data_IF_669842795655
#
_entry.id   IF_669842795655
#
_cell.length_a   1.000
_cell.length_b   1.000
_cell.length_c   1.000
_cell.angle_alpha   90.00
_cell.angle_beta   90.00
_cell.angle_gamma   90.00
#
_symmetry.space_group_name_H-M   'P 1'
#
loop_
_entity.id
_entity.type
_entity.pdbx_description
1 polymer ?
#
# COMPACT_ATOMS: atom_id res chain seq x y z
N UNK A 1 -17.28 43.07 -10.22
CA UNK A 1 -15.71 42.48 -10.10
C UNK A 1 -14.94 42.00 -10.75
N UNK A 2 -13.45 42.03 -10.54
CA UNK A 2 -13.18 40.85 -11.19
C UNK A 2 -12.94 39.79 -10.66
N UNK A 3 -12.68 38.41 -11.18
CA UNK A 3 -12.48 37.47 -10.48
C UNK A 3 -11.17 37.15 -9.81
N UNK A 4 -10.85 36.70 -8.20
CA UNK A 4 -9.41 37.14 -7.74
C UNK A 4 -8.71 35.32 -7.79
N UNK A 5 -8.05 35.59 -8.01
CA UNK A 5 -7.02 33.90 -7.93
C UNK A 5 -7.08 33.43 -6.63
N UNK A 6 -7.13 32.80 -5.84
CA UNK A 6 -7.54 32.81 -4.32
C UNK A 6 -6.30 31.61 -4.14
N UNK A 7 -5.37 31.87 -2.83
CA UNK A 7 -4.26 30.96 -2.27
C UNK A 7 -4.80 29.54 -2.23
N UNK A 8 -4.27 28.66 -2.23
CA UNK A 8 -4.67 26.88 -1.30
C UNK A 8 -4.67 27.47 -0.13
N UNK A 9 -5.54 26.93 0.56
CA UNK A 9 -5.58 27.66 2.10
C UNK A 9 -4.38 26.47 2.67
N UNK A 10 -3.77 27.25 3.83
CA UNK A 10 -2.60 26.29 4.61
C UNK A 10 -1.40 25.76 3.96
N UNK A 11 -1.27 26.41 2.74
CA UNK A 11 -0.32 26.11 1.77
C UNK A 11 1.07 27.02 2.45
N UNK A 12 2.17 27.01 2.63
CA UNK A 12 3.48 27.35 2.53
C UNK A 12 4.07 28.73 1.89
N UNK A 13 3.18 28.43 0.57
CA UNK A 13 3.23 29.20 -0.51
C UNK A 13 2.08 29.61 -1.31
N UNK A 14 2.66 30.37 -2.14
CA UNK A 14 1.29 30.56 -3.32
C UNK A 14 1.10 29.20 -4.57
N UNK A 15 -0.07 29.00 -4.36
CA UNK A 15 -0.94 28.16 -5.48
C UNK A 15 -2.38 28.53 -5.62
N UNK A 16 -2.64 28.34 -6.85
CA UNK A 16 -4.26 28.92 -6.80
C UNK A 16 -5.10 27.64 -5.98
N UNK A 17 -6.08 28.01 -5.24
CA UNK A 17 -7.09 26.93 -4.97
C UNK A 17 -7.67 25.99 -5.88
N UNK A 18 -7.43 24.88 -5.44
CA UNK A 18 -7.90 23.40 -6.60
C UNK A 18 -9.33 22.76 -5.72
N UNK A 19 -10.16 23.61 -6.56
CA UNK A 19 -11.91 22.98 -5.41
C UNK A 19 -12.73 23.46 -6.74
N UNK A 20 -13.27 21.82 -7.15
CA UNK A 20 -12.78 20.40 -6.49
C UNK A 20 -11.48 19.69 -6.93
N UNK A 21 -11.00 18.67 -5.85
CA UNK A 21 -9.80 18.25 -6.36
C UNK A 21 -9.83 18.07 -7.70
N UNK A 22 -8.63 17.40 -8.37
CA UNK A 22 -8.04 16.99 -9.74
C UNK A 22 -8.87 15.67 -9.63
N UNK A 23 -9.72 15.08 -10.86
CA UNK A 23 -10.13 13.69 -10.75
C UNK A 23 -11.35 13.42 -10.43
N UNK A 24 -12.13 14.39 -9.42
CA UNK A 24 -13.51 14.64 -9.35
C UNK A 24 -14.13 14.75 -10.39
N UNK A 25 -14.97 13.65 -10.44
CA UNK A 25 -16.41 13.87 -11.89
C UNK A 25 -16.93 15.02 -11.71
N UNK A 26 -17.63 15.35 -12.23
CA UNK A 26 -18.41 16.97 -12.77
C UNK A 26 -19.53 16.69 -13.57
N UNK A 27 -19.78 15.22 -14.49
CA UNK A 27 -21.13 14.46 -14.77
C UNK A 27 -22.14 14.31 -13.46
N UNK A 28 -23.33 14.11 -13.51
CA UNK A 28 -23.65 13.95 -12.89
C UNK A 28 -24.41 12.41 -12.49
N UNK A 29 -23.61 11.18 -12.98
CA UNK A 29 -24.15 10.12 -12.58
C UNK A 29 -22.52 9.25 -13.40
N UNK A 30 -21.35 9.87 -12.69
CA UNK A 30 -20.17 8.85 -12.80
C UNK A 30 -20.38 7.35 -12.33
N UNK A 31 -19.74 6.64 -13.51
CA UNK A 31 -19.25 4.96 -13.01
C UNK A 31 -18.61 5.19 -11.12
N UNK A 32 -18.88 3.70 -10.80
CA UNK A 32 -18.41 4.25 -8.87
C UNK A 32 -17.03 4.39 -9.21
N UNK A 33 -15.88 3.75 -9.75
CA UNK A 33 -14.86 4.14 -9.90
C UNK A 33 -14.28 5.76 -9.37
N UNK A 34 -15.20 6.51 -10.08
CA UNK A 34 -15.07 7.97 -9.97
C UNK A 34 -16.29 9.34 -9.21
N UNK A 35 -16.61 7.83 -7.86
CA UNK A 35 -17.34 8.69 -7.02
C UNK A 35 -16.71 8.77 -5.92
N UNK A 36 -17.22 9.69 -4.66
CA UNK A 36 -16.21 9.33 -4.01
C UNK A 36 -16.57 8.10 -2.81
N UNK A 37 -15.34 7.93 -1.93
CA UNK A 37 -15.58 7.32 -0.77
C UNK A 37 -14.88 7.57 0.69
N UNK A 38 -15.59 7.74 1.48
CA UNK A 38 -15.79 8.52 2.87
C UNK A 38 -14.63 7.33 3.72
N UNK A 39 -13.86 7.12 4.20
CA UNK A 39 -13.25 6.11 5.47
C UNK A 39 -12.78 7.45 6.58
N UNK A 40 -13.57 6.92 7.80
CA UNK A 40 -13.90 8.16 9.05
C UNK A 40 -13.71 9.59 8.16
N UNK A 41 -12.73 10.28 8.59
CA UNK A 41 -12.73 11.73 8.22
C UNK A 41 -12.67 12.01 7.28
N UNK A 42 -11.83 11.36 6.51
CA UNK A 42 -11.19 11.36 5.08
C UNK A 42 -11.74 10.87 4.21
N UNK A 43 -12.34 12.10 3.02
CA UNK A 43 -12.85 11.86 1.55
C UNK A 43 -11.83 11.88 0.42
N UNK A 44 -12.40 10.13 -0.37
CA UNK A 44 -11.21 10.21 -1.06
C UNK A 44 -12.24 10.81 -2.63
N UNK A 45 -12.43 11.32 -3.55
CA UNK A 45 -12.45 11.81 -4.36
C UNK A 45 -13.31 11.06 -6.03
N UNK A 46 -12.33 10.31 -5.68
CA UNK A 46 -12.67 8.78 -6.75
C UNK A 46 -12.00 7.29 -5.86
N UNK A 47 -12.26 6.40 -6.86
CA UNK A 47 -11.10 5.06 -5.89
C UNK A 47 -10.26 4.37 -6.58
N UNK A 48 -9.53 5.32 -7.19
CA UNK A 48 -7.67 5.06 -8.04
C UNK A 48 -6.97 5.86 -7.09
N UNK A 49 -6.00 5.37 -6.48
CA UNK A 49 -5.26 4.99 -5.46
C UNK A 49 -3.78 4.82 -6.28
N UNK A 50 -2.64 5.66 -5.62
CA UNK A 50 -1.29 4.86 -6.26
C UNK A 50 -0.76 4.21 -5.21
N UNK A 51 -0.51 2.88 -5.43
CA UNK A 51 0.04 1.94 -4.16
C UNK A 51 1.28 2.65 -4.53
N UNK A 52 2.12 2.17 -2.79
CA UNK A 52 3.22 2.06 -3.01
C UNK A 52 4.71 1.64 -3.19
N UNK A 53 5.75 2.26 -4.06
CA UNK A 53 6.51 2.01 -4.88
C UNK A 53 7.82 2.24 -4.40
N UNK A 54 8.92 1.53 -4.10
CA UNK A 54 10.05 1.90 -3.41
C UNK A 54 10.75 3.08 -4.72
N UNK A 55 11.55 3.79 -4.58
CA UNK A 55 12.31 4.46 -5.26
C UNK A 55 13.38 4.45 -5.12
N UNK A 56 13.98 4.00 -3.99
CA UNK A 56 15.46 4.10 -3.72
C UNK A 56 16.25 5.18 -3.88
N UNK A 57 16.13 6.28 -3.19
CA UNK A 57 16.39 8.04 -3.53
C UNK A 57 16.08 8.39 -2.17
N UNK A 58 15.84 7.57 -1.14
CA UNK A 58 16.18 8.90 0.03
C UNK A 58 17.78 8.95 0.43
N UNK A 59 17.89 9.83 1.38
CA UNK A 59 19.66 10.22 1.85
C UNK A 59 19.19 9.63 3.51
N UNK A 60 20.02 8.64 3.61
CA UNK A 60 19.65 7.96 5.34
C UNK A 60 18.28 8.16 5.63
N UNK A 61 17.35 7.37 4.68
CA UNK A 61 15.94 7.44 5.00
C UNK A 61 14.89 8.93 5.01
N UNK A 62 15.86 9.83 4.87
CA UNK A 62 15.02 11.51 4.22
C UNK A 62 15.01 11.27 3.12
N UNK A 63 12.82 12.17 2.85
CA UNK A 63 12.91 11.89 1.87
C UNK A 63 13.74 13.02 0.61
N UNK A 64 14.29 12.73 -0.42
CA UNK A 64 14.63 14.28 -1.54
C UNK A 64 13.71 15.28 -2.33
N UNK A 65 14.35 15.59 -2.94
CA UNK A 65 13.74 16.37 -3.91
C UNK A 65 12.95 15.22 -5.32
N UNK A 66 13.47 14.12 -5.07
CA UNK A 66 13.08 13.15 -5.89
C UNK A 66 11.60 12.83 -5.63
N UNK A 67 11.19 12.68 -4.79
CA UNK A 67 9.96 11.66 -3.78
C UNK A 67 9.05 13.06 -3.77
N UNK A 68 9.08 14.05 -4.24
CA UNK A 68 8.81 15.73 -3.83
C UNK A 68 8.05 15.38 -5.40
N UNK A 69 9.03 15.61 -6.48
CA UNK A 69 8.57 15.89 -7.75
C UNK A 69 7.88 14.44 -7.82
N UNK A 70 8.36 13.31 -7.73
CA UNK A 70 7.63 11.48 -8.23
C UNK A 70 6.17 11.43 -7.28
N UNK A 71 6.06 11.88 -6.31
CA UNK A 71 4.54 11.27 -5.57
C UNK A 71 3.88 13.00 -6.05
N UNK A 72 4.42 14.01 -6.06
CA UNK A 72 3.21 14.95 -6.51
C UNK A 72 3.01 15.23 -7.91
N UNK A 73 3.70 14.50 -8.79
CA UNK A 73 3.57 14.52 -10.18
C UNK A 73 2.06 13.51 -10.56
N UNK A 74 1.82 12.55 -9.51
CA UNK A 74 0.45 11.81 -9.53
C UNK A 74 -0.57 12.71 -8.78
N UNK A 75 -0.25 13.12 -7.52
CA UNK A 75 -1.06 13.83 -6.55
C UNK A 75 -2.24 15.25 -7.81
N UNK A 76 -0.85 15.71 -8.65
CA UNK A 76 -1.29 16.81 -9.10
C UNK A 76 -2.43 16.35 -10.21
N UNK A 77 -2.16 14.61 -10.52
CA UNK A 77 -3.07 14.43 -11.71
C UNK A 77 -4.29 13.93 -11.58
N UNK A 78 -4.96 13.68 -10.44
CA UNK A 78 -5.96 13.32 -9.85
C UNK A 78 -6.26 11.72 -9.06
N UNK A 79 -4.98 10.97 -8.80
CA UNK A 79 -5.55 10.51 -7.69
C UNK A 79 -5.78 10.78 -6.55
N UNK A 80 -6.74 10.13 -5.86
CA UNK A 80 -7.38 10.31 -4.80
C UNK A 80 -6.54 10.44 -3.37
N UNK A 81 -5.65 9.20 -3.50
CA UNK A 81 -4.58 9.04 -2.62
C UNK A 81 -3.31 8.80 -3.15
N UNK A 82 -2.12 9.60 -2.59
CA UNK A 82 -0.98 8.63 -3.16
C UNK A 82 -0.43 8.41 -2.26
N UNK A 83 0.43 6.99 -2.24
CA UNK A 83 0.82 6.83 -0.93
C UNK A 83 2.42 6.19 -1.42
N UNK A 84 2.84 7.16 -0.18
CA UNK A 84 4.58 6.90 -0.24
C UNK A 84 4.87 5.87 0.05
N UNK A 85 6.20 5.09 -0.66
CA UNK A 85 6.83 4.06 -0.77
C UNK A 85 6.87 3.58 0.60
N UNK A 86 7.53 2.49 0.57
CA UNK A 86 7.68 0.86 1.89
C UNK A 86 8.65 2.45 3.45
N UNK A 87 8.09 2.83 3.90
CA UNK A 87 9.11 3.74 4.55
C UNK A 87 9.61 2.98 6.31
N UNK A 88 10.99 3.12 6.34
CA UNK A 88 11.31 2.05 7.09
C UNK A 88 11.02 2.83 8.70
N UNK A 89 10.79 2.01 9.75
CA UNK A 89 10.15 2.01 10.86
C UNK A 89 11.30 2.25 12.27
N UNK A 90 12.94 1.68 11.60
CA UNK A 90 14.09 1.29 12.27
C UNK A 90 14.76 1.79 10.88
N UNK A 91 16.41 2.04 11.42
CA UNK A 91 17.56 1.89 10.21
C UNK A 91 17.97 0.94 9.64
N UNK A 92 17.90 -0.49 10.39
CA UNK A 92 17.85 -1.80 9.49
C UNK A 92 16.67 -2.63 9.21
N UNK A 93 15.84 -1.89 9.66
CA UNK A 93 14.13 -2.72 8.90
C UNK A 93 14.40 -2.03 7.17
N UNK A 94 15.27 -1.34 6.53
CA UNK A 94 15.01 -1.02 5.46
C UNK A 94 15.40 -1.98 4.27
N UNK A 95 15.28 -1.75 3.23
CA UNK A 95 15.21 -2.86 2.01
C UNK A 95 16.68 -2.28 1.52
N UNK A 96 16.80 -1.32 1.00
CA UNK A 96 18.56 -0.72 0.60
C UNK A 96 18.59 0.52 1.52
N UNK A 97 20.51 0.72 1.30
CA UNK A 97 20.46 2.11 2.09
C UNK A 97 19.78 3.26 1.63
N UNK A 98 18.97 3.70 0.35
CA UNK A 98 18.70 4.71 0.17
C UNK A 98 17.01 4.33 0.00
N UNK A 99 16.51 3.35 0.87
CA UNK A 99 15.06 3.63 1.36
C UNK A 99 14.63 4.88 2.49
N UNK A 100 13.39 4.86 2.11
CA UNK A 100 12.40 5.84 2.45
C UNK A 100 12.86 5.61 4.61
N UNK A 101 12.75 6.38 5.45
CA UNK A 101 12.45 6.38 6.69
C UNK A 101 11.74 7.15 7.51
N UNK A 102 11.53 6.55 8.35
CA UNK A 102 10.85 7.48 9.80
C UNK A 102 11.10 7.16 11.29
N UNK A 103 12.14 6.75 11.63
CA UNK A 103 12.48 6.47 12.90
C UNK A 103 13.22 7.39 13.41
N UNK A 104 13.35 8.39 12.89
CA UNK A 104 14.15 9.89 13.49
C UNK A 104 13.08 11.19 13.29
N UNK A 105 13.07 11.98 14.39
CA UNK A 105 12.58 13.60 13.85
C UNK A 105 12.74 14.24 12.82
N UNK A 106 13.74 14.37 11.91
CA UNK A 106 14.35 14.70 11.31
C UNK A 106 14.17 14.53 9.71
N UNK A 107 13.17 13.24 9.41
CA UNK A 107 12.62 12.57 8.75
C UNK A 107 11.45 13.17 8.74
N UNK A 108 10.94 14.12 9.39
CA UNK A 108 9.15 14.92 9.08
C UNK A 108 9.28 16.31 8.52
N UNK A 109 10.63 16.45 8.44
CA UNK A 109 10.28 18.01 7.34
C UNK A 109 10.32 17.78 5.83
N UNK A 110 11.25 16.27 5.53
CA UNK A 110 11.37 16.07 4.15
C UNK A 110 9.24 15.61 3.52
N UNK A 111 9.06 15.15 4.73
CA UNK A 111 7.75 14.28 4.68
C UNK A 111 6.52 15.54 4.18
N UNK A 112 6.63 16.35 5.10
CA UNK A 112 6.13 17.49 5.43
C UNK A 112 5.79 18.40 4.15
N UNK A 113 7.17 18.64 3.33
CA UNK A 113 7.02 19.01 2.30
C UNK A 113 6.13 18.19 1.15
N UNK A 114 6.26 17.16 1.27
CA UNK A 114 5.30 16.49 -0.09
C UNK A 114 4.20 16.44 0.58
N UNK A 115 3.66 16.51 1.88
CA UNK A 115 2.41 16.79 2.48
C UNK A 115 1.59 18.01 2.15
N UNK A 116 2.14 19.19 2.51
CA UNK A 116 2.31 20.57 2.24
C UNK A 116 1.88 20.84 0.47
N UNK A 117 2.68 20.12 -0.40
CA UNK A 117 1.83 19.96 -1.97
C UNK A 117 1.02 19.32 -1.87
N UNK A 118 0.84 18.18 -1.41
CA UNK A 118 -0.24 17.26 -2.31
C UNK A 118 -1.65 17.95 -1.45
N UNK A 119 -1.71 18.74 -0.37
CA UNK A 119 -2.73 18.98 0.21
C UNK A 119 -3.09 20.63 0.00
N UNK A 120 -2.52 21.06 -0.92
CA UNK A 120 -2.13 22.50 -1.45
C UNK A 120 -3.08 22.14 -2.96
N UNK A 121 -3.25 21.04 -3.62
CA UNK A 121 -4.04 21.07 -4.32
C UNK A 121 -4.90 19.94 -4.44
N UNK A 122 -5.62 19.89 -2.63
CA UNK A 122 -6.75 19.35 -2.29
C UNK A 122 -6.40 18.09 -2.60
N UNK A 123 -5.85 17.57 -2.06
CA UNK A 123 -5.58 15.44 -2.52
C UNK A 123 -5.02 15.41 -0.94
N UNK A 124 -4.82 13.83 -0.87
CA UNK A 124 -4.43 12.99 0.52
C UNK A 124 -3.35 12.31 -0.51
N UNK A 125 -2.41 12.48 1.50
CA UNK A 125 -1.17 11.90 1.24
C UNK A 125 -1.74 10.53 2.08
N UNK A 126 -0.97 9.01 2.04
CA UNK A 126 -0.99 8.38 2.81
C UNK A 126 0.96 7.47 2.62
N UNK A 127 0.77 7.22 3.66
CA UNK A 127 2.47 6.59 3.85
C UNK A 127 2.42 4.93 4.38
N UNK A 128 3.17 3.83 3.43
CA UNK A 128 3.35 3.07 4.05
C UNK A 128 4.77 2.51 5.33
N UNK A 129 3.98 2.18 6.21
CA UNK A 129 5.08 1.94 7.66
C UNK A 129 5.66 0.93 7.28
N UNK A 130 6.73 0.24 7.40
CA UNK A 130 7.80 -1.07 6.81
C UNK A 130 8.66 -1.23 7.97
N UNK A 131 9.03 -3.17 7.44
CA UNK A 131 10.66 -3.40 7.88
C UNK A 131 10.93 -4.46 7.30
N UNK A 132 11.86 -4.50 6.31
CA UNK A 132 11.92 -5.53 5.35
C UNK A 132 12.29 -6.94 5.83
N UNK A 133 12.84 -6.94 7.09
CA UNK A 133 13.32 -8.33 7.83
C UNK A 133 14.44 -9.03 7.44
N UNK A 134 14.12 -10.16 6.70
CA UNK A 134 15.41 -11.07 6.77
C UNK A 134 15.80 -10.73 4.67
N UNK A 135 14.70 -9.86 4.44
CA UNK A 135 15.14 -9.28 3.08
C UNK A 135 15.82 -8.19 3.03
N UNK A 136 16.00 -7.21 4.01
CA UNK A 136 17.12 -6.23 4.55
C UNK A 136 18.40 -6.32 3.76
N UNK A 137 18.74 -5.14 3.89
CA UNK A 137 20.66 -4.99 3.57
C UNK A 137 20.64 -5.96 2.01
N UNK A 138 20.22 -4.93 1.35
CA UNK A 138 20.64 -5.43 -0.17
C UNK A 138 20.88 -4.23 -0.60
N UNK A 139 21.31 -3.96 -2.23
CA UNK A 139 21.55 -3.25 -3.20
C UNK A 139 19.98 -2.86 -3.61
N UNK A 140 19.94 -1.36 -4.54
CA UNK A 140 19.10 -1.02 -5.29
C UNK A 140 18.80 -2.09 -6.66
N UNK A 141 17.73 -2.37 -7.16
CA UNK A 141 17.38 -3.67 -8.47
C UNK A 141 18.14 -3.08 -9.58
N UNK A 142 18.82 -1.69 -9.62
CA UNK A 142 19.15 -1.38 -11.05
C UNK A 142 20.83 -1.85 -10.83
N UNK A 143 21.47 -2.48 -9.81
CA UNK A 143 22.65 -2.52 -9.73
C UNK A 143 23.07 -4.05 -9.69
N UNK A 144 21.99 -5.18 -9.27
CA UNK A 144 21.94 -6.52 -9.50
C UNK A 144 21.16 -6.39 -11.29
N UNK A 145 21.24 -8.07 -11.43
CA UNK A 145 20.94 -8.80 -12.59
C UNK A 145 19.60 -8.96 -11.68
N UNK A 146 18.76 -8.64 -13.00
CA UNK A 146 17.01 -8.52 -12.77
C UNK A 146 16.56 -9.93 -12.10
N UNK A 147 16.05 -9.37 -10.96
CA UNK A 147 15.30 -11.17 -10.36
C UNK A 147 16.28 -11.49 -9.46
N UNK A 148 17.67 -10.83 -9.38
CA UNK A 148 18.36 -11.51 -8.44
C UNK A 148 19.08 -10.10 -7.77
N UNK A 149 19.38 -10.47 -6.21
CA UNK A 149 19.41 -9.30 -4.80
C UNK A 149 21.26 -9.47 -5.15
N UNK A 150 21.62 -8.76 -4.26
CA UNK A 150 23.08 -8.92 -3.84
C UNK A 150 22.86 -8.34 -2.59
N UNK A 151 23.64 -8.60 -1.59
CA UNK A 151 23.71 -7.95 -0.34
C UNK A 151 24.58 -6.53 -0.30
N UNK A 152 23.66 -5.83 0.25
CA UNK A 152 24.71 -4.57 0.81
C UNK A 152 25.70 -4.76 1.98
N UNK A 153 27.07 -4.66 1.48
CA UNK A 153 27.92 -4.65 2.61
C UNK A 153 28.07 -3.12 3.07
N UNK A 154 28.79 -3.54 4.39
CA UNK A 154 29.53 -2.12 5.35
C UNK A 154 29.67 -1.18 4.40
N UNK A 155 30.55 -1.26 3.10
CA UNK A 155 31.49 -0.66 2.39
C UNK A 155 30.57 0.33 1.31
N UNK A 156 28.94 -0.21 1.50
CA UNK A 156 27.27 0.95 0.50
C UNK A 156 26.82 0.99 1.34
N UNK A 157 27.32 0.89 2.87
CA UNK A 157 26.34 1.36 4.28
C UNK A 157 25.13 0.68 4.56
N UNK A 158 25.52 -0.74 3.77
CA UNK A 158 24.68 -1.72 4.37
C UNK A 158 24.84 -2.31 5.91
N UNK A 159 24.14 -3.23 6.67
CA UNK A 159 24.14 -4.06 7.62
C UNK A 159 24.03 -5.49 7.64
N UNK A 160 24.69 -6.43 7.21
CA UNK A 160 24.46 -7.77 6.90
C UNK A 160 24.93 -7.93 8.32
N UNK A 161 25.14 -7.40 9.33
CA UNK A 161 25.18 -8.37 10.56
C UNK A 161 23.81 -7.65 11.53
N UNK A 162 23.06 -7.03 10.82
CA UNK A 162 21.84 -6.64 11.79
C UNK A 162 20.76 -6.51 11.10
N UNK A 163 20.95 -7.70 9.92
CA UNK A 163 19.46 -8.33 9.19
C UNK A 163 18.26 -9.15 10.24
N UNK A 164 17.07 -9.12 10.66
CA UNK A 164 16.56 -9.49 11.40
C UNK A 164 14.91 -10.35 11.21
N UNK A 165 14.71 -11.03 11.35
CA UNK A 165 13.19 -12.45 11.26
C UNK A 165 12.87 -13.15 12.44
N UNK A 166 11.59 -13.86 12.36
CA UNK A 166 11.25 -14.47 13.36
C UNK A 166 12.33 -15.57 13.38
N UNK A 167 12.80 -16.24 12.08
CA UNK A 167 13.39 -17.49 12.26
C UNK A 167 14.82 -16.80 11.85
N UNK A 168 16.15 -17.78 12.14
CA UNK A 168 16.85 -17.71 11.49
C UNK A 168 17.19 -18.46 9.92
N UNK A 169 16.35 -18.21 9.20
CA UNK A 169 16.38 -19.27 7.48
C UNK A 169 16.41 -17.76 7.09
N UNK A 170 17.32 -17.85 6.24
CA UNK A 170 17.79 -16.57 5.00
C UNK A 170 16.63 -17.16 3.59
N UNK A 171 16.26 -16.09 3.29
CA UNK A 171 15.16 -15.45 2.35
C UNK A 171 15.50 -16.55 0.85
N UNK A 172 16.28 -16.40 0.55
CA UNK A 172 17.59 -16.94 -0.72
C UNK A 172 18.90 -16.59 -0.95
N UNK A 173 19.01 -17.08 -2.08
CA UNK A 173 20.11 -16.89 -2.87
C UNK A 173 20.60 -15.21 -2.94
N UNK A 174 21.27 -14.90 -2.09
CA UNK A 174 22.01 -13.15 -2.44
C UNK A 174 21.42 -12.23 -0.90
N UNK A 175 20.79 -13.12 -0.21
CA UNK A 175 20.69 -12.29 0.92
C UNK A 175 21.19 -13.02 1.94
N UNK A 176 21.13 -12.12 3.50
CA UNK A 176 22.06 -12.27 4.65
C UNK A 176 21.20 -13.16 5.49
N UNK A 177 21.86 -13.76 6.15
CA UNK A 177 21.44 -15.28 7.31
C UNK A 177 21.14 -14.08 8.43
N UNK A 178 19.42 -14.15 8.47
CA UNK A 178 18.97 -13.05 9.38
C UNK A 178 19.61 -13.72 10.77
N UNK A 179 19.45 -12.94 12.29
CA UNK A 179 19.08 -13.13 13.28
C UNK A 179 17.55 -13.58 14.08
N UNK A 180 17.73 -14.50 14.26
CA UNK A 180 16.36 -14.56 15.01
C UNK A 180 15.71 -13.85 16.40
N UNK A 181 15.09 -12.80 16.12
CA UNK A 181 14.13 -11.89 17.00
C UNK A 181 14.21 -12.46 18.19
N UNK A 182 14.92 -11.54 19.70
CA UNK A 182 14.13 -12.30 20.87
C UNK A 182 13.00 -11.48 20.99
N UNK A 183 12.07 -11.60 22.06
CA UNK A 183 11.19 -10.73 22.57
C UNK A 183 11.07 -8.96 22.25
N UNK A 184 12.34 -8.64 23.01
CA UNK A 184 12.66 -7.38 23.30
C UNK A 184 12.76 -6.78 21.57
N UNK A 185 13.61 -7.54 20.91
CA UNK A 185 13.22 -7.08 19.54
C UNK A 185 12.23 -6.69 19.03
N UNK A 186 11.02 -7.48 19.52
CA UNK A 186 9.50 -7.84 18.67
C UNK A 186 9.26 -6.22 19.46
N UNK A 187 9.62 -5.87 20.78
CA UNK A 187 8.72 -5.01 20.92
C UNK A 187 9.39 -3.24 20.86
N UNK A 188 10.54 -3.63 20.55
CA UNK A 188 11.41 -2.26 19.81
C UNK A 188 10.53 -1.90 18.32
N UNK A 189 10.43 -2.91 17.31
CA UNK A 189 10.07 -2.57 16.56
C UNK A 189 8.22 -2.39 16.43
N UNK A 190 7.85 -2.91 17.39
CA UNK A 190 6.22 -2.62 17.64
C UNK A 190 6.52 -0.90 18.42
N UNK A 191 7.11 -0.51 18.96
CA UNK A 191 7.65 0.48 19.31
C UNK A 191 7.80 1.64 18.59
N UNK A 192 8.75 1.14 17.42
CA UNK A 192 9.28 1.47 16.02
C UNK A 192 8.12 2.32 14.97
N UNK A 193 7.48 0.85 14.75
CA UNK A 193 6.07 1.18 14.22
C UNK A 193 4.77 2.38 14.83
N UNK A 194 5.08 2.65 16.12
CA UNK A 194 3.88 3.76 16.72
C UNK A 194 4.76 4.90 16.56
N UNK A 195 5.72 5.11 16.60
CA UNK A 195 6.52 6.55 17.02
C UNK A 195 7.08 6.46 15.44
N UNK A 196 6.93 6.16 14.32
CA UNK A 196 7.09 6.39 13.00
C UNK A 196 5.17 6.71 12.61
N UNK A 197 4.61 6.29 13.47
CA UNK A 197 2.80 6.78 12.98
C UNK A 197 2.86 7.77 13.74
N UNK A 198 3.36 8.38 14.81
CA UNK A 198 3.15 9.61 15.58
C UNK A 198 3.72 10.41 14.26
N UNK A 199 5.11 10.39 13.92
CA UNK A 199 5.96 11.16 13.20
C UNK A 199 5.17 11.44 11.69
N UNK A 200 4.82 10.35 11.17
CA UNK A 200 3.63 10.23 10.15
C UNK A 200 2.45 11.55 10.14
N UNK A 201 1.90 11.14 11.39
CA UNK A 201 0.58 12.54 11.67
C UNK A 201 1.08 13.64 11.64
N UNK A 202 2.67 14.41 12.51
CA UNK A 202 2.94 15.52 12.56
C UNK A 202 3.24 16.08 11.20
N UNK A 203 4.00 14.85 10.05
CA UNK A 203 4.50 15.25 8.87
C UNK A 203 3.13 15.90 8.23
N UNK A 204 2.07 15.68 8.35
CA UNK A 204 0.54 15.87 7.43
C UNK A 204 0.11 14.57 6.69
N UNK A 205 0.50 13.54 7.21
CA UNK A 205 -0.03 12.71 6.02
C UNK A 205 -1.25 12.11 7.11
N UNK A 206 -1.75 11.88 6.07
CA UNK A 206 -3.97 11.36 5.83
C UNK A 206 -4.32 9.89 6.39
N UNK A 207 -2.93 9.46 5.58
CA UNK A 207 -3.51 7.87 6.07
C UNK A 207 -2.37 7.10 6.29
N UNK A 208 -2.55 6.11 6.93
CA UNK A 208 -1.17 4.65 7.47
C UNK A 208 -1.64 3.45 6.72
N UNK A 209 -0.80 3.08 6.55
CA UNK A 209 -0.96 1.47 5.57
C UNK A 209 0.22 1.13 6.48
N UNK A 210 -0.02 -0.20 7.07
CA UNK A 210 1.00 -1.18 7.32
C UNK A 210 1.52 -2.34 6.62
N UNK A 211 2.46 -2.21 6.67
CA UNK A 211 3.05 -3.42 5.32
C UNK A 211 3.34 -4.80 6.26
N UNK A 212 2.23 -5.63 5.83
CA UNK A 212 2.52 -7.03 6.37
C UNK A 212 2.30 -7.75 5.05
N UNK A 213 3.05 -7.64 4.02
CA UNK A 213 3.45 -8.48 2.69
C UNK A 213 4.43 -8.48 2.31
N UNK A 214 4.62 -9.18 1.42
CA UNK A 214 5.76 -9.21 0.34
C UNK A 214 6.69 -10.51 0.58
N UNK A 215 6.82 -10.80 2.07
CA UNK A 215 8.08 -11.59 2.81
C UNK A 215 9.15 -10.89 3.56
N UNK A 216 8.38 -9.53 4.02
CA UNK A 216 9.02 -8.74 5.18
C UNK A 216 8.60 -9.12 6.21
N UNK A 217 9.19 -8.18 7.22
CA UNK A 217 9.26 -8.97 8.49
C UNK A 217 7.82 -8.95 9.04
N UNK A 218 6.46 -8.12 9.08
CA UNK A 218 5.22 -9.14 9.50
C UNK A 218 4.39 -9.95 8.38
N UNK A 219 5.00 -10.14 7.33
CA UNK A 219 4.53 -11.17 6.69
C UNK A 219 5.29 -12.61 7.24
N UNK A 220 6.77 -12.34 7.06
CA UNK A 220 7.71 -13.56 7.56
C UNK A 220 7.07 -14.16 9.03
N UNK A 221 6.89 -13.14 9.90
CA UNK A 221 5.81 -13.78 10.90
C UNK A 221 4.83 -14.48 10.45
N UNK A 222 3.85 -14.24 9.41
CA UNK A 222 2.61 -14.59 9.19
C UNK A 222 2.56 -16.35 8.69
N UNK A 223 3.58 -16.64 7.70
CA UNK A 223 3.72 -18.11 7.02
C UNK A 223 4.70 -18.68 8.28
N UNK A 224 4.01 -19.64 8.86
CA UNK A 224 5.01 -21.37 8.99
C UNK A 224 6.35 -21.38 7.96
N UNK A 225 6.35 -21.22 7.02
CA UNK A 225 7.46 -21.59 6.36
C UNK A 225 8.37 -20.40 6.97
N UNK A 226 8.43 -19.54 7.20
CA UNK A 226 9.54 -18.59 7.75
C UNK A 226 9.58 -18.59 9.21
N UNK A 227 8.27 -18.58 9.73
CA UNK A 227 8.37 -18.85 11.51
C UNK A 227 8.60 -19.98 11.76
N UNK A 228 9.39 -20.77 12.56
CA UNK A 228 9.30 -21.58 12.75
C UNK A 228 10.01 -21.60 14.58
N UNK A 229 9.48 -20.19 15.31
CA UNK A 229 9.37 -20.20 16.81
C UNK A 229 8.51 -20.81 17.47
N UNK A 230 9.19 -21.27 18.65
CA UNK A 230 8.16 -22.31 19.79
C UNK A 230 7.87 -21.31 21.08
N UNK A 231 7.86 -20.28 20.95
CA UNK A 231 7.03 -19.20 22.26
C UNK A 231 5.79 -18.33 21.24
N UNK A 232 5.47 -17.80 22.14
CA UNK A 232 4.03 -16.73 21.60
C UNK A 232 4.29 -16.24 20.40
N UNK A 233 5.11 -16.50 19.95
CA UNK A 233 5.31 -15.47 18.37
C UNK A 233 5.11 -16.82 17.28
N UNK A 234 5.15 -17.78 17.78
CA UNK A 234 5.38 -19.12 16.47
C UNK A 234 4.30 -20.45 16.85
N UNK A 235 4.31 -21.29 15.63
CA UNK A 235 3.24 -22.53 15.83
C UNK A 235 1.97 -22.04 15.16
N UNK A 236 1.03 -22.15 16.24
CA UNK A 236 -0.53 -21.33 16.27
C UNK A 236 -0.98 -20.60 15.01
N UNK A 237 -2.15 -20.21 14.41
CA UNK A 237 -2.64 -19.27 13.77
C UNK A 237 -2.31 -17.80 14.85
N UNK A 238 -2.98 -17.90 16.31
CA UNK A 238 -2.94 -17.07 17.00
C UNK A 238 -1.55 -16.49 16.82
N UNK A 239 -0.72 -17.17 17.05
CA UNK A 239 0.96 -16.96 17.73
C UNK A 239 1.34 -16.04 16.57
N UNK A 240 1.33 -16.67 15.26
CA UNK A 240 1.97 -16.41 14.26
C UNK A 240 1.33 -14.65 13.64
N UNK A 241 -0.07 -14.89 14.01
CA UNK A 241 -0.22 -13.53 14.17
C UNK A 241 -0.49 -12.15 14.78
N UNK A 242 0.42 -12.92 16.16
CA UNK A 242 0.65 -11.93 17.28
C UNK A 242 0.97 -10.59 16.99
N UNK A 243 2.38 -10.29 16.41
CA UNK A 243 3.34 -9.00 15.96
C UNK A 243 2.36 -8.33 15.40
N UNK A 244 1.51 -8.36 14.34
CA UNK A 244 0.58 -7.91 13.57
C UNK A 244 -0.27 -6.90 14.38
N UNK A 245 -0.90 -8.02 15.16
CA UNK A 245 -1.98 -7.54 16.42
C UNK A 245 -1.34 -6.29 17.27
N UNK A 246 -0.40 -7.20 17.60
CA UNK A 246 0.13 -5.33 18.40
C UNK A 246 1.29 -4.49 17.87
N UNK A 247 1.05 -4.61 16.79
CA UNK A 247 1.57 -3.12 15.38
C UNK A 247 0.85 -2.35 15.39
N UNK A 248 -0.62 -3.46 14.79
CA UNK A 248 -2.10 -2.67 14.55
C UNK A 248 -2.82 -1.99 15.66
N UNK A 249 -2.00 -2.52 17.22
CA UNK A 249 -2.77 -1.63 18.05
C UNK A 249 -2.43 -0.55 18.71
N UNK A 250 -0.59 -1.07 18.45
CA UNK A 250 0.30 0.44 18.98
C UNK A 250 0.04 1.42 17.69
N UNK A 251 -0.22 1.28 16.50
CA UNK A 251 -0.62 2.12 15.59
C UNK A 251 -1.40 3.24 15.73
N UNK A 252 -2.92 2.31 15.57
CA UNK A 252 -3.82 2.80 16.03
C UNK A 252 -3.88 3.56 16.89
N UNK A 253 -3.44 3.21 17.93
CA UNK A 253 -3.30 4.04 19.61
C UNK A 253 -2.63 5.50 19.60
N UNK A 254 -1.91 5.68 18.22
CA UNK A 254 -0.67 6.55 18.41
C UNK A 254 -1.38 7.46 16.82
N UNK A 255 -2.38 7.24 16.70
CA UNK A 255 -3.02 8.20 15.47
C UNK A 255 -4.64 8.91 15.90
N UNK A 256 -4.70 9.49 15.13
CA UNK A 256 -6.05 10.59 15.37
C UNK A 256 -7.50 9.72 15.05
N UNK A 257 -8.69 9.50 15.51
CA UNK A 257 -9.44 8.29 15.36
C UNK A 257 -10.03 8.70 14.18
N UNK A 258 -9.76 9.71 13.71
CA UNK A 258 -10.96 10.24 12.40
C UNK A 258 -9.47 9.62 11.53
N UNK A 259 -8.54 9.06 11.72
CA UNK A 259 -7.41 9.07 10.55
C UNK A 259 -7.53 7.33 10.12
N UNK A 260 -7.11 7.05 9.01
CA UNK A 260 -7.40 5.95 8.27
C UNK A 260 -6.71 4.84 8.80
N UNK A 261 -6.65 3.82 9.05
CA UNK A 261 -5.42 2.91 9.31
C UNK A 261 -5.72 1.59 8.56
N UNK A 262 -4.77 1.36 7.36
CA UNK A 262 -4.90 -0.04 6.52
C UNK A 262 -3.58 -0.79 6.95
N UNK A 263 -4.49 -2.02 6.14
CA UNK A 263 -2.89 -3.30 6.22
C UNK A 263 -2.58 -3.72 5.11
N UNK A 264 -2.18 -3.91 4.73
CA UNK A 264 -1.15 -4.38 3.39
C UNK A 264 -0.63 -6.02 3.14
N UNK A 265 -1.41 -6.83 2.86
CA UNK A 265 -1.01 -8.60 3.37
C UNK A 265 -0.69 -9.35 1.77
N UNK A 266 -0.01 -10.17 2.13
CA UNK A 266 -0.06 -11.50 0.48
C UNK A 266 -0.84 -12.37 1.03
N UNK A 267 -1.80 -12.34 0.28
CA UNK A 267 -3.36 -12.98 0.67
C UNK A 267 -3.00 -14.64 0.56
N UNK A 268 -1.89 -14.91 -0.24
CA UNK A 268 -1.54 -16.24 -0.34
C UNK A 268 0.21 -16.23 -0.85
N UNK A 269 0.89 -17.39 -0.66
CA UNK A 269 2.34 -17.02 -0.63
C UNK A 269 2.48 -18.04 -1.76
N UNK A 270 1.86 -18.83 -2.63
CA UNK A 270 1.74 -19.28 -3.35
C UNK A 270 2.93 -20.81 -3.86
N UNK A 271 2.50 -21.12 -2.20
CA UNK A 271 3.17 -22.29 -1.83
C UNK A 271 2.53 -23.79 -1.44
N UNK A 272 1.20 -23.80 -1.97
CA UNK A 272 0.00 -24.71 -1.48
C UNK A 272 0.57 -26.22 -1.92
N UNK A 273 1.20 -26.11 -3.05
CA UNK A 273 1.48 -27.14 -4.05
C UNK A 273 3.11 -27.75 -3.28
N UNK A 274 3.78 -26.66 -2.91
CA UNK A 274 4.76 -27.90 -2.16
C UNK A 274 5.16 -27.42 -0.65
N UNK A 275 3.99 -27.01 -0.16
CA UNK A 275 4.48 -26.45 1.44
C UNK A 275 2.64 -26.61 1.84
N UNK A 276 2.23 -28.01 2.35
CA UNK A 276 1.02 -28.18 2.51
C UNK A 276 0.64 -27.06 3.94
N UNK A 277 1.66 -26.59 5.23
CA UNK A 277 1.46 -25.64 5.48
C UNK A 277 2.02 -24.84 5.41
N UNK A 278 1.50 -23.72 4.35
CA UNK A 278 1.69 -22.23 4.26
C UNK A 278 0.33 -21.13 4.51
N UNK A 279 0.68 -20.00 4.67
CA UNK A 279 -0.02 -18.68 4.48
C UNK A 279 -0.93 -18.96 3.01
N UNK A 280 -2.00 -19.43 3.20
CA UNK A 280 -3.43 -19.54 2.03
C UNK A 280 -3.92 -17.83 2.23
N UNK A 281 -5.13 -18.22 1.15
CA UNK A 281 -5.93 -17.24 1.48
C UNK A 281 -7.07 -17.71 2.21
N UNK A 282 -7.38 -18.69 3.28
CA UNK A 282 -8.11 -19.26 4.09
C UNK A 282 -7.68 -18.70 5.59
N UNK A 283 -6.14 -18.68 5.55
CA UNK A 283 -6.06 -17.74 6.41
C UNK A 283 -5.95 -16.37 6.28
N UNK A 284 -5.36 -16.06 5.46
CA UNK A 284 -5.77 -14.28 5.11
C UNK A 284 -7.31 -14.36 5.84
N UNK A 285 -8.66 -14.88 5.34
CA UNK A 285 -10.19 -14.37 5.57
C UNK A 285 -9.83 -14.43 6.76
N UNK A 286 -8.91 -15.61 7.86
CA UNK A 286 -9.15 -15.99 9.19
C UNK A 286 -8.74 -14.60 9.82
N UNK A 287 -7.85 -13.58 9.30
CA UNK A 287 -7.04 -12.85 9.43
C UNK A 287 -8.00 -11.13 9.43
N UNK A 288 -8.27 -11.07 8.18
CA UNK A 288 -9.51 -10.00 7.96
C UNK A 288 -10.39 -10.06 8.68
N UNK A 289 -11.29 -11.02 9.24
CA UNK A 289 -12.50 -11.32 10.08
C UNK A 289 -11.52 -10.62 11.71
N UNK A 290 -10.73 -10.28 12.07
CA UNK A 290 -10.27 -10.26 13.08
C UNK A 290 -9.85 -8.55 13.25
N UNK A 291 -9.41 -7.93 12.18
CA UNK A 291 -9.02 -6.61 11.55
C UNK A 291 -10.31 -5.02 12.10
N UNK A 292 -11.20 -5.33 11.57
CA UNK A 292 -12.50 -4.39 12.10
C UNK A 292 -12.21 -4.14 13.57
N UNK A 293 -12.40 -5.34 14.21
CA UNK A 293 -12.19 -4.83 15.81
C UNK A 293 -11.43 -4.11 16.42
N UNK A 294 -9.95 -4.18 15.74
CA UNK A 294 -8.30 -3.34 15.64
C UNK A 294 -8.49 -1.88 15.29
N UNK A 295 -9.73 -1.89 14.77
CA UNK A 295 -9.65 -0.25 13.75
C UNK A 295 -8.92 -0.03 12.65
N UNK A 296 -9.07 -1.40 11.98
CA UNK A 296 -8.34 -0.98 10.69
C UNK A 296 -9.37 -1.21 9.63
N UNK A 297 -9.59 -0.23 8.71
CA UNK A 297 -10.32 0.13 7.83
C UNK A 297 -10.48 -0.30 6.44
N UNK A 298 -9.68 -0.60 6.34
CA UNK A 298 -9.17 -1.25 4.54
C UNK A 298 -7.99 -2.29 4.35
N UNK A 299 -8.55 -3.59 4.13
CA UNK A 299 -7.11 -4.44 3.63
C UNK A 299 -6.69 -4.09 2.25
N UNK A 300 -5.29 -3.94 1.97
CA UNK A 300 -5.04 -3.99 0.59
C UNK A 300 -4.08 -5.52 0.37
N UNK A 301 -5.13 -6.41 -0.85
CA UNK A 301 -4.90 -7.48 -0.83
C UNK A 301 -3.69 -7.49 -2.37
N UNK A 302 -2.34 -7.95 -1.54
CA UNK A 302 -1.71 -8.61 -2.83
C UNK A 302 -1.08 -9.99 -2.50
N UNK A 303 -0.16 -10.53 -2.51
CA UNK A 303 0.34 -12.00 -2.90
C UNK A 303 2.24 -12.37 -2.49
N UNK A 304 2.34 -13.33 -2.56
CA UNK A 304 3.74 -13.63 -2.81
C UNK A 304 4.97 -13.06 -1.61
N UNK A 305 6.08 -13.42 -2.34
CA UNK A 305 7.46 -12.48 -2.23
C UNK A 305 7.60 -13.17 -0.40
N UNK A 306 6.81 -14.08 0.31
CA UNK A 306 7.92 -15.07 1.04
C UNK A 306 8.32 -16.03 0.93
N UNK A 307 8.84 -16.78 -0.11
CA UNK A 307 9.76 -17.91 -0.59
C UNK A 307 9.68 -17.85 -2.10
N UNK A 308 11.29 -18.24 -2.31
CA UNK A 308 11.72 -17.72 -3.57
C UNK A 308 11.22 -18.96 -4.16
N UNK A 309 10.67 -20.00 -4.26
CA UNK A 309 10.43 -21.28 -4.97
C UNK A 309 8.42 -21.19 -5.03
N UNK A 310 7.86 -19.95 -4.70
CA UNK A 310 6.78 -19.40 -5.08
C UNK A 310 5.90 -19.76 -6.35
N UNK A 311 4.99 -20.23 -6.87
CA UNK A 311 4.55 -20.60 -8.03
C UNK A 311 3.70 -20.14 -8.51
N UNK A 312 4.21 -18.40 -9.07
CA UNK A 312 2.77 -17.55 -9.63
C UNK A 312 2.53 -17.40 -10.43
N UNK A 313 1.30 -18.35 -11.27
CA UNK A 313 0.77 -18.08 -12.41
C UNK A 313 -0.10 -16.27 -12.49
N UNK A 314 0.87 -16.21 -12.90
CA UNK A 314 0.36 -14.27 -13.59
C UNK A 314 -1.03 -14.72 -15.05
N UNK A 315 -1.75 -14.31 -14.36
CA UNK A 315 -3.06 -13.44 -15.11
C UNK A 315 -3.78 -12.47 -14.90
N UNK A 316 -4.47 -12.07 -15.69
CA UNK A 316 -4.50 -10.31 -15.23
C UNK A 316 -5.56 -10.31 -13.95
N UNK A 317 -6.21 -10.99 -13.54
CA UNK A 317 -7.04 -11.06 -12.01
C UNK A 317 -6.14 -11.83 -11.22
N UNK A 318 -5.24 -12.62 -11.19
CA UNK A 318 -4.71 -13.15 -10.16
C UNK A 318 -4.82 -12.47 -8.89
N UNK A 319 -4.82 -11.65 -8.33
CA UNK A 319 -4.90 -10.78 -7.42
C UNK A 319 -6.04 -10.02 -6.96
N UNK A 320 -6.78 -9.67 -8.10
CA UNK A 320 -8.31 -8.95 -8.06
C UNK A 320 -9.08 -9.80 -7.57
N UNK A 321 -9.30 -11.19 -8.42
CA UNK A 321 -9.82 -12.69 -8.34
C UNK A 321 -10.23 -12.87 -6.05
N UNK A 322 -8.81 -12.88 -5.99
CA UNK A 322 -8.49 -13.52 -4.78
C UNK A 322 -8.97 -11.62 -3.87
N UNK A 323 -8.94 -10.96 -3.64
CA UNK A 323 -10.11 -9.51 -3.34
C UNK A 323 -11.15 -9.93 -3.14
N UNK A 324 -11.81 -10.38 -4.60
CA UNK A 324 -13.09 -10.21 -4.69
C UNK A 324 -13.59 -11.99 -3.64
N UNK A 325 -12.83 -13.11 -3.56
CA UNK A 325 -13.02 -13.92 -2.87
C UNK A 325 -12.97 -13.39 -1.14
N UNK A 326 -12.09 -12.45 -0.81
CA UNK A 326 -12.17 -12.53 0.28
C UNK A 326 -13.28 -11.52 1.39
N UNK A 327 -13.78 -10.53 0.05
CA UNK A 327 -14.57 -9.61 0.34
C UNK A 327 -15.77 -10.39 0.47
N UNK A 328 -16.52 -11.86 -0.52
CA UNK A 328 -17.43 -12.34 -0.69
C UNK A 328 -17.63 -13.23 0.69
N UNK A 329 -16.37 -13.20 1.56
CA UNK A 329 -16.73 -14.65 2.47
C UNK A 329 -16.87 -13.47 3.93
N UNK A 330 -16.32 -12.13 3.93
CA UNK A 330 -16.33 -11.32 4.92
C UNK A 330 -17.98 -10.88 4.87
N UNK A 331 -18.44 -10.58 3.60
CA UNK A 331 -19.47 -10.13 3.22
C UNK A 331 -20.84 -11.56 4.09
N UNK A 332 -20.74 -12.79 3.78
CA UNK A 332 -21.28 -14.10 4.18
C UNK A 332 -21.20 -13.94 6.07
N UNK A 333 -20.11 -13.34 6.11
CA UNK A 333 -19.81 -13.52 8.01
C UNK A 333 -20.35 -12.16 8.41
N UNK A 334 -21.33 -11.47 7.77
CA UNK A 334 -21.96 -10.08 8.05
C UNK A 334 -20.59 -9.31 8.18
N UNK A 335 -19.84 -9.20 8.18
CA UNK A 335 -18.13 -8.18 8.01
C UNK A 335 -18.62 -7.17 6.62
N UNK A 336 -18.85 -5.58 6.81
CA UNK A 336 -18.93 -4.77 6.13
C UNK A 336 -18.39 -3.49 6.22
N UNK A 337 -17.57 -3.11 7.18
CA UNK A 337 -16.93 -2.56 7.57
C UNK A 337 -15.45 -2.30 7.62
N UNK A 338 -15.07 -3.69 7.26
CA UNK A 338 -13.42 -3.77 6.56
C UNK A 338 -13.96 -3.74 4.71
N UNK A 339 -13.47 -2.36 3.98
CA UNK A 339 -13.52 -2.17 3.31
C UNK A 339 -11.87 -2.61 2.27
N UNK A 340 -12.12 -3.59 1.21
CA UNK A 340 -11.11 -4.23 0.22
C UNK A 340 -10.70 -3.87 -0.87
N UNK A 341 -9.15 -3.27 -0.80
CA UNK A 341 -8.35 -2.41 -2.10
C UNK A 341 -7.51 -3.89 -2.86
N UNK A 342 -7.97 -3.50 -3.91
CA UNK A 342 -7.27 -4.33 -5.14
C UNK A 342 -5.71 -3.98 -5.45
N UNK A 343 -5.12 -4.63 -6.23
CA UNK A 343 -3.57 -4.31 -6.61
C UNK A 343 -3.33 -5.38 -7.78
N UNK A 344 -2.40 -5.00 -8.64
CA UNK A 344 -1.74 -5.88 -9.55
C UNK A 344 -1.92 -5.96 -10.79
N UNK A 345 -1.76 -5.72 -11.86
CA UNK A 345 -1.69 -5.52 -13.17
C UNK A 345 -3.02 -5.00 -14.12
N UNK A 346 -3.13 -3.61 -13.20
CA UNK A 346 -4.30 -3.18 -13.44
C UNK A 346 -3.67 -1.92 -14.07
N UNK A 347 -4.05 -2.07 -15.59
CA UNK A 347 -3.91 -1.26 -16.54
C UNK A 347 -4.78 -0.15 -17.39
N UNK A 348 -5.62 -0.87 -18.24
CA UNK A 348 -6.84 -0.79 -18.42
C UNK A 348 -8.08 0.20 -17.95
N UNK A 349 -8.85 1.05 -18.14
CA UNK A 349 -9.72 2.25 -17.48
C UNK A 349 -10.81 0.99 -16.96
N UNK A 350 -11.53 0.08 -18.49
CA UNK A 350 -12.90 -0.70 -17.88
C UNK A 350 -12.14 -1.90 -17.05
N UNK A 351 -11.15 -2.71 -16.81
CA UNK A 351 -10.47 -3.23 -15.83
C UNK A 351 -10.65 -2.53 -14.15
N UNK A 352 -10.25 -1.41 -14.34
CA UNK A 352 -10.23 -0.57 -12.89
C UNK A 352 -11.58 -0.86 -12.74
N UNK A 353 -12.75 -0.11 -13.68
CA UNK A 353 -13.76 -0.02 -13.32
C UNK A 353 -14.83 -1.27 -12.92
N UNK A 354 -14.48 -2.33 -13.77
CA UNK A 354 -15.13 -3.72 -13.36
C UNK A 354 -14.71 -4.01 -11.76
N UNK A 355 -13.54 -3.92 -11.42
CA UNK A 355 -13.30 -4.27 -10.08
C UNK A 355 -14.34 -3.54 -8.88
N UNK A 356 -14.29 -2.51 -8.94
CA UNK A 356 -15.24 -1.77 -8.02
C UNK A 356 -16.56 -1.52 -8.36
N UNK A 357 -16.67 -1.99 -9.32
CA UNK A 357 -18.54 -2.39 -9.94
C UNK A 357 -19.47 -3.54 -9.68
N UNK A 358 -20.35 -3.66 -9.40
CA UNK A 358 -20.77 -5.30 -9.46
C UNK A 358 -22.01 -5.15 -10.58
N UNK A 359 -21.07 -5.85 -11.72
CA UNK A 359 -21.79 -6.51 -12.79
C UNK A 359 -22.73 -4.89 -13.60
N UNK A 360 -22.03 -5.26 -15.31
CA UNK A 360 -21.87 -6.21 -16.11
C UNK A 360 -20.70 -5.80 -16.67
N UNK A 361 -19.64 -6.85 -16.97
CA UNK A 361 -18.33 -6.72 -17.58
C UNK A 361 -18.55 -7.61 -19.00
N UNK A 362 -18.71 -7.50 -20.17
CA UNK A 362 -18.92 -7.67 -21.45
C UNK A 362 -17.91 -8.16 -22.22
N UNK A 363 -18.05 -9.79 -22.67
CA UNK A 363 -17.04 -10.26 -23.59
C UNK A 363 -15.79 -10.16 -24.24
N UNK A 364 -14.81 -10.98 -24.44
CA UNK A 364 -13.90 -11.03 -24.93
C UNK A 364 -13.18 -12.34 -25.00
N UNK A 365 -12.74 -13.21 -25.12
CA UNK A 365 -11.67 -14.60 -25.76
C UNK A 365 -12.07 -15.62 -24.67
N UNK A 366 -13.35 -16.13 -25.22
CA UNK A 366 -13.69 -17.79 -24.76
C UNK A 366 -13.59 -18.16 -23.72
N UNK A 367 -14.18 -17.32 -22.60
CA UNK A 367 -14.63 -17.64 -21.05
C UNK A 367 -15.14 -16.68 -20.36
N UNK A 368 -16.22 -15.75 -20.83
CA UNK A 368 -16.80 -15.15 -19.81
C UNK A 368 -18.45 -15.33 -19.61
N UNK A 369 -18.42 -15.65 -18.27
CA UNK A 369 -19.43 -16.33 -17.39
C UNK A 369 -19.84 -15.26 -16.80
N UNK A 370 -21.12 -14.63 -17.32
CA UNK A 370 -22.16 -13.82 -16.59
C UNK A 370 -23.35 -14.44 -16.30
N UNK A 371 -23.35 -15.02 -14.82
CA UNK A 371 -24.81 -14.96 -14.74
C UNK A 371 -25.32 -13.68 -13.55
N UNK A 372 -26.05 -13.10 -13.89
CA UNK A 372 -26.70 -12.13 -12.94
C UNK A 372 -28.23 -12.92 -12.83
N UNK A 373 -28.04 -13.33 -11.64
CA UNK A 373 -29.43 -13.64 -10.53
C UNK A 373 -29.39 -13.71 -9.14
N UNK A 374 -28.08 -13.98 -8.68
CA UNK A 374 -27.29 -13.73 -7.03
C UNK A 374 -26.47 -12.87 -6.93
N UNK A 375 -26.46 -12.00 -6.14
CA UNK A 375 -25.99 -11.08 -5.36
C UNK A 375 -24.32 -10.82 -5.89
N UNK A 376 -24.05 -10.31 -7.29
CA UNK A 376 -22.57 -9.69 -7.06
C UNK A 376 -22.33 -8.93 -6.34
N UNK A 377 -21.31 -9.00 -6.29
CA UNK A 377 -20.36 -8.11 -5.01
C UNK A 377 -19.06 -7.57 -5.95
N UNK A 378 -18.72 -6.46 -5.97
CA UNK A 378 -17.81 -6.14 -6.61
C UNK A 378 -16.40 -6.15 -5.56
N UNK A 379 -15.14 -6.36 -7.01
CA UNK A 379 -14.10 -7.45 -6.16
C UNK A 379 -13.85 -6.58 -5.25
N UNK A 380 -13.54 -5.30 -5.28
CA UNK A 380 -13.08 -4.47 -4.80
C UNK A 380 -13.69 -3.03 -4.31
N UNK A 381 -13.22 -2.37 -2.98
CA UNK A 381 -13.84 -0.68 -2.87
C UNK A 381 -13.35 0.52 -3.90
N UNK A 382 -11.74 0.08 -3.66
CA UNK A 382 -10.89 1.09 -4.50
C UNK A 382 -10.15 0.11 -5.80
N UNK A 383 -9.52 0.60 -5.72
CA UNK A 383 -7.85 0.15 -7.18
C UNK A 383 -6.45 0.65 -6.60
N UNK A 384 -5.85 -0.16 -6.21
CA UNK A 384 -4.18 0.14 -6.12
C UNK A 384 -3.76 0.26 -7.27
N UNK A 385 -2.78 1.52 -8.58
CA UNK A 385 -2.16 1.57 -9.09
C UNK A 385 -0.55 1.32 -9.06
N UNK A 386 -0.26 0.80 -9.65
CA UNK A 386 1.50 0.73 -9.39
C UNK A 386 2.36 1.43 -10.65
N UNK A 387 2.98 0.37 -11.25
CA UNK A 387 3.65 0.20 -12.66
C UNK A 387 2.85 1.19 -13.83
N UNK A 388 1.86 1.18 -13.68
CA UNK A 388 0.94 1.82 -14.60
C UNK A 388 1.58 4.02 -14.22
N UNK A 389 1.09 3.88 -13.16
CA UNK A 389 1.58 5.44 -12.79
C UNK A 389 2.75 5.43 -13.03
N UNK A 390 3.94 5.01 -13.10
CA UNK A 390 5.31 5.07 -13.35
C UNK A 390 5.58 5.54 -15.21
N UNK A 391 4.72 4.56 -15.96
CA UNK A 391 4.49 4.77 -16.70
C UNK A 391 4.19 6.34 -17.17
N UNK A 392 2.82 6.57 -16.94
CA UNK A 392 1.41 7.59 -16.82
C UNK A 392 1.38 8.23 -16.11
N UNK A 393 1.97 9.26 -15.66
CA UNK A 393 0.88 10.08 -14.28
C UNK A 393 0.24 10.43 -14.04
N UNK A 394 -0.61 11.26 -15.31
CA UNK A 394 -1.60 11.42 -15.52
C UNK A 394 -2.63 10.50 -16.08
N UNK A 395 -2.44 8.79 -15.68
CA UNK A 395 -3.53 7.86 -15.81
C UNK A 395 -5.12 8.08 -14.91
N UNK A 396 -5.16 8.86 -14.30
CA UNK A 396 -6.69 8.92 -14.08
C UNK A 396 -7.69 9.86 -14.91
N UNK A 397 -6.44 10.88 -15.68
CA UNK A 397 -7.45 11.79 -16.75
C UNK A 397 -6.92 11.15 -17.89
N UNK A 398 -6.45 10.12 -18.07
CA UNK A 398 -6.88 9.13 -19.40
C UNK A 398 -8.03 8.25 -18.92
N UNK A 399 -8.01 7.63 -18.08
CA UNK A 399 -8.95 6.58 -17.85
C UNK A 399 -10.36 7.64 -17.76
N UNK A 400 -10.59 8.65 -16.83
CA UNK A 400 -11.73 9.35 -17.40
C UNK A 400 -11.96 9.55 -19.20
N UNK A 401 -11.11 9.94 -19.59
CA UNK A 401 -11.31 10.35 -20.51
C UNK A 401 -12.06 9.02 -21.78
N UNK A 402 -10.95 8.00 -21.26
CA UNK A 402 -11.57 6.86 -21.91
C UNK A 402 -12.59 6.10 -21.41
N UNK A 403 -13.47 6.16 -20.46
CA UNK A 403 -14.57 6.22 -19.89
C UNK A 403 -15.72 7.34 -19.94
N UNK A 404 -15.32 8.11 -20.93
CA UNK A 404 -16.31 9.19 -20.88
C UNK A 404 -16.47 10.01 -19.88
N UNK A 405 -16.24 10.18 -18.81
CA UNK A 405 -16.28 10.86 -17.92
C UNK A 405 -15.26 12.69 -17.59
N UNK A 406 -16.66 13.97 -17.86
CA UNK A 406 -15.88 14.43 -17.24
C UNK A 406 -15.12 14.62 -15.80
N UNK A 407 -14.06 15.30 -15.92
CA UNK A 407 -13.20 15.56 -14.57
C UNK A 407 -12.80 16.64 -14.43
N UNK A 408 -12.74 16.93 -13.02
CA UNK A 408 -11.72 18.26 -12.66
C UNK A 408 -10.48 18.11 -13.05
N UNK A 409 -10.07 18.56 -14.24
CA UNK A 409 -8.36 19.15 -14.07
C UNK A 409 -7.70 20.11 -13.39
N UNK A 410 -6.52 20.10 -13.54
CA UNK A 410 -5.41 21.25 -12.69
C UNK A 410 -6.04 22.39 -13.19
N UNK A 411 -6.24 23.24 -12.24
CA UNK A 411 -6.87 24.81 -13.01
C UNK A 411 -5.65 24.98 -14.13
N UNK A 412 -4.66 25.04 -13.82
CA UNK A 412 -3.47 25.64 -14.70
C UNK A 412 -3.48 25.07 -16.34
N UNK A 413 -4.06 23.84 -16.70
CA UNK A 413 -4.23 22.68 -17.44
C UNK A 413 -5.53 22.67 -18.51
N UNK A 414 -6.23 23.68 -17.81
CA UNK A 414 -7.46 23.60 -18.64
C UNK A 414 -7.53 23.79 -20.25
N UNK A 415 -6.65 24.41 -21.04
CA UNK A 415 -6.61 24.58 -22.39
C UNK A 415 -5.87 22.87 -22.90
N UNK A 416 -5.54 21.81 -21.81
CA UNK A 416 -5.40 20.55 -22.23
C UNK A 416 -5.86 19.66 -22.32
N UNK A 417 -7.51 19.59 -21.74
CA UNK A 417 -8.04 18.38 -21.72
C UNK A 417 -7.82 17.28 -23.01
N UNK A 418 -8.18 16.50 -22.54
CA UNK A 418 -8.05 15.45 -23.75
C UNK A 418 -9.35 15.09 -24.97
#
# INVERSE_FOLDING_TARGET
MAPKNSPAPNAPYFTPVQSPPVGTAISSNPPILFTPLKIRDVTFQNRIWVAPMCMYSASNGHLTDFHLIHLSAFAYRGSSLTIIEATSVSPNGRITPEDSGLWQDSQIAPIRRVADFVHSQGQKLGIQLAHAGRKASTVAPWLADRGKSVVATKDVNGWPDDVVAPSAIVWGDGYVPPKEMTENDIKDIVDGFRDSAKRAVQAGVDVIEIHAAHGYLLCSFLSPISNRRTDKYGGSFENRIRMLLEVIQAVREAIPIGMPLLVRVSATEWMESQAPESWDVESTIRLAKLLPGLGVDLLDVSSGGNNPAQQIEMHTDFQTGIAGRIRTELFKSGIRDLLIGAVGMITEAEVAKSIVEAGKAVEVDQTIEIIDEQDAVAKADIVLVARQFLREPEWVLRVAHTLGVDVQWPNQYGRAKL
#
